data_IF_452570020011
#
_entry.id   IF_452570020011
#
_cell.length_a   1.000
_cell.length_b   1.000
_cell.length_c   1.000
_cell.angle_alpha   90.00
_cell.angle_beta   90.00
_cell.angle_gamma   90.00
#
_symmetry.space_group_name_H-M   'P 1'
#
loop_
_entity.id
_entity.type
_entity.pdbx_description
1 polymer ?
#
# COMPACT_ATOMS: atom_id res chain seq x y z
N UNK A 1 -11.43 5.69 -21.00
CA UNK A 1 -11.45 6.08 -20.23
C UNK A 1 -10.94 5.62 -18.88
N UNK A 2 -10.04 5.83 -17.70
CA UNK A 2 -9.89 5.40 -16.48
C UNK A 2 -10.88 5.26 -15.23
N UNK A 3 -10.32 4.42 -14.82
CA UNK A 3 -12.04 3.77 -13.48
C UNK A 3 -12.19 5.00 -12.86
N UNK A 4 -11.37 5.53 -12.30
CA UNK A 4 -11.05 7.63 -11.15
C UNK A 4 -12.04 8.10 -12.08
N UNK A 5 -11.95 8.59 -13.14
CA UNK A 5 -12.91 9.64 -14.05
C UNK A 5 -14.48 9.03 -14.48
N UNK A 6 -14.40 7.76 -14.38
CA UNK A 6 -15.76 6.72 -14.46
C UNK A 6 -16.39 7.02 -13.31
N UNK A 7 -15.99 7.19 -12.17
CA UNK A 7 -16.84 7.14 -10.79
C UNK A 7 -16.93 8.19 -10.44
N UNK A 8 -16.73 9.53 -11.26
CA UNK A 8 -16.38 10.74 -10.83
C UNK A 8 -18.17 11.12 -9.89
N UNK A 9 -18.96 10.84 -9.82
CA UNK A 9 -20.39 10.91 -8.73
C UNK A 9 -19.98 10.50 -7.30
N UNK A 10 -19.14 9.73 -7.80
CA UNK A 10 -18.94 8.76 -6.31
C UNK A 10 -17.69 8.78 -5.72
N UNK A 11 -16.55 9.88 -5.65
CA UNK A 11 -15.27 10.70 -5.53
C UNK A 11 -15.00 10.62 -4.47
N UNK A 12 -16.30 11.25 -3.62
CA UNK A 12 -16.41 11.37 -2.19
C UNK A 12 -16.84 10.44 -1.06
N UNK A 13 -17.20 9.18 -1.64
CA UNK A 13 -17.73 8.07 -1.08
C UNK A 13 -16.90 7.47 -1.34
N UNK A 14 -15.83 7.34 -1.95
CA UNK A 14 -14.97 5.92 -2.47
C UNK A 14 -13.18 6.60 -2.27
N UNK A 15 -12.80 5.61 -1.11
CA UNK A 15 -11.44 5.57 -1.18
C UNK A 15 -10.66 4.51 -2.60
N UNK A 16 -10.10 4.25 -3.47
CA UNK A 16 -9.23 3.65 -4.28
C UNK A 16 -7.80 3.23 -3.57
N UNK A 17 -8.12 1.73 -3.32
CA UNK A 17 -6.82 0.68 -2.72
C UNK A 17 -6.42 0.06 -4.02
N UNK A 18 -5.24 -0.11 -4.00
CA UNK A 18 -4.46 -1.39 -4.69
C UNK A 18 -3.98 -2.04 -3.70
N UNK A 19 -3.94 -3.35 -4.16
CA UNK A 19 -2.76 -4.60 -3.43
C UNK A 19 -2.69 -5.90 -4.06
N UNK A 20 -1.91 -6.05 -4.19
CA UNK A 20 -1.26 -7.69 -4.74
C UNK A 20 -1.21 -8.55 -3.28
N UNK A 21 -0.96 -9.35 -3.21
CA UNK A 21 -0.99 -10.77 -2.25
C UNK A 21 0.85 -10.96 -2.15
N UNK A 22 1.16 -11.07 -3.47
CA UNK A 22 2.63 -11.11 -3.52
C UNK A 22 3.58 -10.13 -4.27
N UNK A 23 4.59 -9.74 -4.09
CA UNK A 23 5.23 -9.09 -5.10
C UNK A 23 6.15 -9.83 -5.99
N UNK A 24 7.00 -9.55 -6.37
CA UNK A 24 7.72 -10.02 -7.92
C UNK A 24 9.03 -10.09 -7.59
N UNK A 25 9.83 -11.41 -7.89
CA UNK A 25 11.47 -11.19 -7.25
C UNK A 25 12.02 -10.02 -7.89
N UNK A 26 13.11 -9.16 -7.80
CA UNK A 26 13.50 -7.84 -9.00
C UNK A 26 14.43 -9.10 -9.75
N UNK A 27 15.31 -10.39 -9.27
CA UNK A 27 15.72 -10.85 -10.68
C UNK A 27 14.96 -11.74 -11.79
N UNK A 28 15.45 -12.38 -12.62
CA UNK A 28 14.33 -12.76 -13.74
C UNK A 28 14.91 -14.08 -12.98
N UNK A 29 13.73 -15.41 -13.30
CA UNK A 29 13.86 -16.00 -13.06
C UNK A 29 14.51 -16.94 -14.13
N UNK A 30 14.56 -18.50 -14.11
CA UNK A 30 15.04 -19.47 -14.96
C UNK A 30 13.92 -19.76 -16.32
N UNK A 31 12.86 -19.10 -16.07
CA UNK A 31 12.21 -19.25 -17.37
C UNK A 31 11.86 -18.11 -17.99
N UNK A 32 12.77 -17.08 -17.82
CA UNK A 32 12.69 -16.04 -18.77
C UNK A 32 11.75 -14.62 -17.99
N UNK A 33 10.88 -15.31 -16.33
CA UNK A 33 10.10 -14.13 -16.41
C UNK A 33 10.61 -14.01 -14.68
N UNK A 34 9.55 -13.77 -13.88
CA UNK A 34 9.89 -13.26 -12.28
C UNK A 34 9.58 -14.54 -11.26
N UNK A 35 9.97 -14.77 -10.06
CA UNK A 35 8.92 -15.06 -9.00
C UNK A 35 7.84 -14.72 -7.91
N UNK A 36 7.83 -15.22 -7.37
CA UNK A 36 6.92 -14.58 -6.24
C UNK A 36 7.73 -13.53 -5.01
N UNK A 37 7.29 -12.63 -4.86
CA UNK A 37 8.51 -11.73 -3.93
C UNK A 37 7.64 -11.48 -2.50
N UNK A 38 8.45 -10.22 -2.11
CA UNK A 38 7.67 -10.09 -0.66
C UNK A 38 6.93 -8.78 -1.14
N UNK A 39 8.00 -7.31 -1.38
CA UNK A 39 6.86 -6.22 -1.19
C UNK A 39 6.77 -5.92 -2.91
N UNK A 40 5.50 -4.82 -2.32
CA UNK A 40 4.86 -3.94 -3.73
C UNK A 40 4.66 -2.65 -3.65
N UNK A 41 4.69 -2.02 -4.51
CA UNK A 41 3.57 -0.85 -4.37
C UNK A 41 2.28 -0.89 -3.77
N UNK A 42 1.84 0.22 -3.09
CA UNK A 42 0.16 0.20 -2.94
C UNK A 42 -0.05 1.84 -3.24
N UNK A 43 -0.91 1.74 -4.83
CA UNK A 43 -1.53 2.93 -4.60
C UNK A 43 -2.83 3.12 -3.92
N UNK A 44 -2.55 3.97 -3.78
CA UNK A 44 -4.66 4.68 -2.99
C UNK A 44 -4.76 6.38 -3.85
N UNK A 45 -5.85 6.34 -3.52
CA UNK A 45 -6.70 7.22 -4.66
C UNK A 45 -7.50 7.87 -3.76
N UNK A 46 -8.14 9.12 -3.94
CA UNK A 46 -9.25 9.23 -3.02
C UNK A 46 -9.04 10.88 -2.80
N UNK A 47 -10.15 11.51 -3.07
CA UNK A 47 -9.94 12.93 -2.56
C UNK A 47 -9.75 13.44 -1.23
N UNK A 48 -9.55 12.70 -0.13
CA UNK A 48 -9.10 12.86 1.04
C UNK A 48 -7.65 12.24 1.79
N UNK A 49 -7.07 11.20 0.58
CA UNK A 49 -5.72 10.91 0.19
C UNK A 49 -5.27 12.31 0.44
N UNK A 50 -3.90 11.89 1.41
CA UNK A 50 -2.70 12.40 1.47
C UNK A 50 -1.59 12.57 0.38
N UNK A 51 -2.35 12.81 -0.95
CA UNK A 51 -1.32 12.23 -2.02
C UNK A 51 -0.49 13.33 -3.12
N UNK A 52 0.39 12.62 -4.12
CA UNK A 52 1.06 13.34 -4.68
C UNK A 52 2.89 12.99 -3.69
N UNK A 53 2.82 12.05 -2.82
CA UNK A 53 3.80 11.58 -2.22
C UNK A 53 3.86 10.48 -2.42
N UNK A 54 5.65 10.02 -1.88
CA UNK A 54 5.34 8.70 -1.53
C UNK A 54 6.07 8.25 0.03
N UNK A 55 4.77 7.51 0.26
CA UNK A 55 4.92 7.72 2.03
C UNK A 55 5.99 6.64 2.38
N UNK A 56 6.05 5.83 1.94
CA UNK A 56 7.09 4.28 1.97
C UNK A 56 8.58 4.79 1.81
N UNK A 57 9.61 4.16 2.46
CA UNK A 57 11.15 3.86 1.82
C UNK A 57 10.63 3.65 0.49
N UNK A 58 11.47 3.77 0.00
CA UNK A 58 11.80 3.24 -1.62
C UNK A 58 13.75 3.27 -1.81
N UNK A 59 14.36 2.50 -1.36
CA UNK A 59 16.02 2.37 -1.52
C UNK A 59 15.88 2.63 -2.93
N UNK A 60 17.26 2.81 -3.57
CA UNK A 60 17.82 2.26 -4.57
C UNK A 60 17.91 0.79 -5.08
N UNK A 61 17.40 0.36 -6.02
CA UNK A 61 17.30 -1.36 -6.85
C UNK A 61 18.98 -1.66 -6.67
N UNK A 62 19.63 -2.09 -6.12
CA UNK A 62 20.99 -2.43 -5.05
C UNK A 62 21.00 -3.95 -4.67
N UNK A 63 21.84 -4.97 -4.96
CA UNK A 63 21.76 -6.02 -4.10
C UNK A 63 21.72 -6.02 -2.56
N UNK A 64 22.54 -5.29 -2.31
CA UNK A 64 22.65 -4.96 -0.44
C UNK A 64 21.16 -3.98 -0.13
N UNK A 65 20.21 -3.76 -0.67
CA UNK A 65 18.95 -2.92 -0.29
C UNK A 65 18.01 -4.46 -0.53
N UNK A 66 18.37 -5.41 -1.07
CA UNK A 66 17.30 -6.33 -1.03
C UNK A 66 17.29 -7.35 0.21
N UNK A 67 16.04 -7.70 0.43
CA UNK A 67 15.76 -8.58 1.59
C UNK A 67 16.62 -10.08 0.98
N UNK A 68 17.38 -10.95 1.58
CA UNK A 68 18.22 -12.07 1.73
C UNK A 68 19.02 -11.77 -0.02
N UNK A 69 19.26 -10.80 -0.23
CA UNK A 69 20.10 -10.65 -1.45
C UNK A 69 18.69 -10.97 -2.60
N UNK A 70 17.57 -10.83 -2.54
CA UNK A 70 16.84 -11.82 -3.86
C UNK A 70 15.44 -10.81 -3.55
N UNK A 71 14.72 -10.65 -2.58
CA UNK A 71 13.30 -9.58 -2.77
C UNK A 71 13.67 -8.35 -2.13
N UNK A 72 12.46 -7.42 -2.81
CA UNK A 72 12.53 -6.11 -1.90
C UNK A 72 12.15 -6.02 -0.60
N UNK A 73 12.91 -5.44 0.09
CA UNK A 73 12.76 -5.03 1.57
C UNK A 73 10.96 -4.59 1.40
N UNK A 74 10.27 -5.12 2.54
CA UNK A 74 9.36 -4.63 3.12
C UNK A 74 8.80 -3.45 3.75
N UNK A 75 9.01 -2.34 3.00
CA UNK A 75 9.33 -1.26 4.21
C UNK A 75 7.42 -0.14 5.17
N UNK A 76 6.81 -1.05 4.70
CA UNK A 76 5.36 -0.87 5.08
C UNK A 76 4.53 -1.85 5.46
N UNK A 77 4.06 -1.79 6.89
CA UNK A 77 3.01 -2.78 7.17
C UNK A 77 1.75 -2.73 5.95
N UNK A 78 1.11 -3.43 5.63
CA UNK A 78 -0.31 -2.95 4.79
C UNK A 78 -1.20 -2.40 6.35
N UNK A 79 -1.33 -3.14 7.33
CA UNK A 79 -2.12 -2.82 7.99
C UNK A 79 -2.22 -1.28 8.79
N UNK A 80 -0.53 -0.28 8.52
CA UNK A 80 -0.67 0.57 8.77
C UNK A 80 -1.73 1.20 7.97
N UNK A 81 -1.66 1.17 6.48
CA UNK A 81 -2.73 1.74 5.51
C UNK A 81 -3.90 1.42 5.73
N UNK A 82 -4.44 0.05 5.67
CA UNK A 82 -5.81 -0.10 6.20
C UNK A 82 -6.26 0.47 7.47
N UNK A 83 -5.66 0.35 8.35
CA UNK A 83 -6.38 0.55 9.90
C UNK A 83 -6.80 2.15 9.57
N UNK A 84 -5.72 3.29 9.01
CA UNK A 84 -5.77 4.20 9.01
C UNK A 84 -7.59 4.65 7.50
N UNK A 85 -7.07 4.02 6.60
CA UNK A 85 -8.21 4.16 5.13
C UNK A 85 -9.65 4.23 6.05
N UNK A 86 -9.88 3.19 6.71
CA UNK A 86 -11.01 2.49 7.59
C UNK A 86 -11.29 3.17 8.78
N UNK A 87 -10.38 4.12 9.62
CA UNK A 87 -10.57 5.27 10.25
C UNK A 87 -11.20 6.49 10.06
N UNK A 88 -10.40 6.78 8.84
CA UNK A 88 -11.20 8.17 8.02
C UNK A 88 -11.87 8.17 7.25
N UNK A 89 -11.83 6.97 6.68
CA UNK A 89 -12.71 6.76 5.48
C UNK A 89 -13.91 5.93 5.82
N UNK A 90 -14.37 5.03 6.91
CA UNK A 90 -15.14 4.26 6.85
C UNK A 90 -15.87 4.79 9.02
N UNK A 91 -14.88 5.48 9.38
CA UNK A 91 -15.14 5.99 10.61
C UNK A 91 -15.23 4.55 11.71
N UNK A 92 -14.69 3.80 11.28
CA UNK A 92 -14.18 2.64 11.92
C UNK A 92 -12.99 2.71 12.94
N UNK A 93 -12.71 3.50 14.05
CA UNK A 93 -12.15 4.21 14.84
C UNK A 93 -11.66 3.42 15.94
N UNK A 94 -11.58 2.08 16.01
CA UNK A 94 -10.65 0.83 16.26
C UNK A 94 -10.05 -0.27 15.76
N UNK A 95 -8.93 -0.12 15.17
CA UNK A 95 -8.28 -0.60 14.51
C UNK A 95 -8.57 -2.27 15.06
N UNK A 96 -8.36 -2.73 16.21
CA UNK A 96 -8.83 -4.07 16.81
C UNK A 96 -9.87 -4.49 16.11
N UNK A 97 -10.54 -4.29 15.69
CA UNK A 97 -12.20 -4.48 14.91
C UNK A 97 -11.10 -5.15 13.83
N UNK A 98 -10.70 -4.60 12.86
CA UNK A 98 -9.84 -4.88 11.56
C UNK A 98 -8.62 -6.19 11.63
N UNK A 99 -7.82 -5.55 12.95
CA UNK A 99 -6.71 -6.22 13.20
C UNK A 99 -6.24 -6.73 14.51
N UNK A 100 -6.94 -7.61 14.86
CA UNK A 100 -6.91 -7.88 16.48
C UNK A 100 -5.39 -8.41 16.79
N UNK A 101 -4.98 -7.58 17.86
CA UNK A 101 -3.18 -7.73 18.29
C UNK A 101 -2.36 -7.22 17.37
N UNK A 102 -2.72 -6.13 16.43
CA UNK A 102 -1.96 -5.05 16.05
C UNK A 102 -1.79 -4.23 16.64
N UNK A 103 -0.38 -3.42 16.62
CA UNK A 103 0.35 -2.57 17.39
C UNK A 103 1.36 -1.57 16.73
N UNK A 104 0.72 -1.05 15.00
CA UNK A 104 1.50 -0.55 14.19
C UNK A 104 1.00 0.66 14.48
N UNK A 105 1.83 1.89 13.96
CA UNK A 105 1.46 2.82 13.57
C UNK A 105 0.71 3.25 12.19
N UNK A 106 0.01 4.59 12.05
CA UNK A 106 -0.57 4.88 11.02
C UNK A 106 0.57 5.68 10.56
N UNK A 107 0.51 5.84 9.03
CA UNK A 107 1.25 5.90 8.33
C UNK A 107 1.14 7.86 6.84
N UNK A 108 0.10 8.12 7.77
CA UNK A 108 -0.32 9.50 7.33
C UNK A 108 -0.79 9.37 5.32
N UNK A 109 -1.08 8.38 5.28
CA UNK A 109 -2.18 8.18 3.85
C UNK A 109 -3.15 9.32 3.77
N UNK A 110 -4.13 9.34 4.55
CA UNK A 110 -5.18 10.00 4.62
C UNK A 110 -5.16 11.70 5.22
N UNK A 111 -5.97 12.18 4.89
CA UNK A 111 -5.25 13.97 5.42
C UNK A 111 -6.22 14.01 6.70
N UNK A 112 -5.58 14.90 7.43
CA UNK A 112 -6.40 14.94 8.82
C UNK A 112 -7.53 16.61 8.26
N UNK A 113 -8.67 15.93 8.61
CA UNK A 113 -10.15 16.77 7.80
C UNK A 113 -10.98 16.93 9.06
#
# INVERSE_FOLDING_TARGET
VAFWTDISAQQDDVTLMTMTEFGRTVKQNGTGGTDHGRASCNFILGNDVNGGIVHGNVKPLAVDNLEDGRDLAVTTDFRSVFSEVADKHLKINNDTVLFPEWKGNKIGVMRNI
#
